data_IF_164931299897
#
_entry.id   IF_164931299897
#
_cell.length_a   1.000
_cell.length_b   1.000
_cell.length_c   1.000
_cell.angle_alpha   90.00
_cell.angle_beta   90.00
_cell.angle_gamma   90.00
#
_symmetry.space_group_name_H-M   'P 1'
#
loop_
_entity.id
_entity.type
_entity.pdbx_description
1 polymer ?
#
# COMPACT_ATOMS: atom_id res chain seq x y z
N UNK A 1 -11.87 -10.37 -6.60
CA UNK A 1 -11.52 -8.91 -6.41
C UNK A 1 -10.24 -9.44 -7.10
N UNK A 2 -10.04 -8.16 -8.25
CA UNK A 2 -8.68 -7.36 -8.83
C UNK A 2 -7.52 -7.12 -8.13
N UNK A 3 -6.49 -7.04 -8.40
CA UNK A 3 -5.39 -6.56 -7.50
C UNK A 3 -5.50 -4.79 -7.27
N UNK A 4 -5.72 -4.11 -8.23
CA UNK A 4 -6.50 -2.66 -7.65
C UNK A 4 -7.38 -2.55 -6.80
N UNK A 5 -8.35 -2.70 -6.50
CA UNK A 5 -9.35 -2.54 -5.70
C UNK A 5 -8.72 -3.27 -4.14
N UNK A 6 -7.46 -4.31 -4.18
CA UNK A 6 -6.98 -4.48 -3.13
C UNK A 6 -6.39 -3.56 -2.59
N UNK A 7 -5.52 -3.00 -3.22
CA UNK A 7 -4.35 -1.54 -2.61
C UNK A 7 -5.59 -0.72 -1.76
N UNK A 8 -6.59 -0.27 -2.92
CA UNK A 8 -7.36 0.52 -2.39
C UNK A 8 -8.29 0.17 -1.03
N UNK A 9 -8.80 -0.78 -0.96
CA UNK A 9 -9.71 -1.99 -0.13
C UNK A 9 -9.07 -1.52 1.23
N UNK A 10 -7.28 -1.92 1.28
CA UNK A 10 -6.85 -2.34 2.60
C UNK A 10 -6.40 -0.54 2.81
N UNK A 11 -5.53 0.43 1.72
CA UNK A 11 -5.66 1.56 2.41
C UNK A 11 -6.94 1.82 3.47
N UNK A 12 -8.11 1.79 3.28
CA UNK A 12 -9.16 2.40 3.49
C UNK A 12 -9.51 1.60 4.67
N UNK A 13 -9.07 0.67 4.66
CA UNK A 13 -9.69 -0.58 6.25
C UNK A 13 -8.13 0.03 7.12
N UNK A 14 -6.40 0.36 7.19
CA UNK A 14 -6.07 0.97 7.69
C UNK A 14 -6.01 2.31 8.22
N UNK A 15 -6.90 3.26 7.48
CA UNK A 15 -7.17 4.64 7.17
C UNK A 15 -8.73 4.54 8.76
N UNK A 16 -9.39 3.72 8.37
CA UNK A 16 -10.77 3.17 9.07
C UNK A 16 -10.20 2.98 10.60
N UNK A 17 -9.05 2.71 10.96
CA UNK A 17 -8.74 1.66 11.72
C UNK A 17 -7.34 2.86 12.65
N UNK A 18 -7.30 3.96 12.08
CA UNK A 18 -6.80 5.44 12.62
C UNK A 18 -5.34 5.74 12.07
N UNK A 19 -5.13 4.99 10.96
CA UNK A 19 -3.45 4.80 10.35
C UNK A 19 -3.48 5.77 9.37
N UNK A 20 -2.80 6.97 9.51
CA UNK A 20 -2.58 7.65 8.29
C UNK A 20 -2.03 6.77 6.92
N UNK A 21 -2.37 6.76 6.24
CA UNK A 21 -1.87 6.39 4.48
C UNK A 21 -1.33 7.16 3.41
N UNK A 22 -0.47 7.39 3.47
CA UNK A 22 0.07 8.06 1.63
C UNK A 22 0.86 7.49 1.12
N UNK A 23 0.16 7.62 -0.52
CA UNK A 23 0.92 6.82 -1.33
C UNK A 23 0.31 8.12 -2.78
N UNK A 24 2.54 8.01 -3.14
CA UNK A 24 2.66 8.81 -3.82
C UNK A 24 4.10 8.44 -4.77
N UNK A 25 4.13 8.59 -6.34
CA UNK A 25 5.08 8.47 -6.96
C UNK A 25 6.41 9.61 -6.83
N UNK A 26 6.13 10.27 -6.28
CA UNK A 26 7.11 11.17 -5.69
C UNK A 26 7.65 11.66 -4.28
N UNK A 27 8.85 11.41 -4.07
CA UNK A 27 9.21 11.89 -3.19
C UNK A 27 9.90 13.01 -3.06
N UNK A 28 9.40 13.88 -2.11
CA UNK A 28 10.35 15.54 -2.82
C UNK A 28 11.54 15.93 -2.82
N UNK A 29 12.35 16.42 -3.31
CA UNK A 29 13.07 17.14 -3.12
C UNK A 29 14.35 16.39 -2.76
N UNK A 30 15.37 15.66 -3.31
CA UNK A 30 16.50 16.03 -2.47
C UNK A 30 17.15 15.93 -4.27
N UNK A 31 18.07 16.64 -4.59
CA UNK A 31 18.90 16.97 -5.53
C UNK A 31 20.15 16.31 -5.71
N UNK A 32 20.39 16.21 -4.24
CA UNK A 32 22.07 15.86 -3.83
C UNK A 32 21.75 13.85 -3.10
N UNK A 33 20.88 13.14 -3.56
CA UNK A 33 20.87 11.95 -3.78
C UNK A 33 19.46 11.12 -4.12
N UNK A 34 19.38 11.09 -5.63
CA UNK A 34 18.37 10.00 -6.05
C UNK A 34 18.34 8.81 -5.18
N UNK A 35 16.93 8.76 -4.26
CA UNK A 35 16.56 7.24 -4.28
C UNK A 35 16.03 6.57 -5.55
N UNK A 36 17.14 5.51 -5.83
CA UNK A 36 16.43 4.77 -6.94
C UNK A 36 14.61 4.12 -6.05
N UNK A 37 14.10 3.62 -7.37
CA UNK A 37 12.77 2.83 -6.89
C UNK A 37 12.79 1.67 -6.25
N UNK A 38 14.11 1.32 -6.23
CA UNK A 38 14.79 -0.12 -6.31
C UNK A 38 15.03 -0.27 -4.58
N UNK A 39 15.15 0.97 -4.11
CA UNK A 39 15.41 1.02 -2.79
C UNK A 39 14.64 1.79 -1.75
N UNK A 40 13.43 2.37 -2.15
CA UNK A 40 12.53 2.91 -1.82
C UNK A 40 11.13 2.64 -1.77
N UNK A 41 10.22 1.22 -1.73
CA UNK A 41 9.16 0.82 -1.52
C UNK A 41 7.78 1.17 -1.08
N UNK A 42 8.28 1.59 0.22
CA UNK A 42 7.32 2.23 1.13
C UNK A 42 8.45 2.30 2.51
N UNK A 43 7.45 3.41 3.31
CA UNK A 43 8.35 3.57 4.85
C UNK A 43 7.09 3.62 5.95
N UNK A 44 7.38 3.66 7.34
CA UNK A 44 6.50 3.52 8.31
C UNK A 44 7.47 4.56 9.29
N UNK A 45 6.06 5.71 9.71
CA UNK A 45 6.77 6.60 10.69
C UNK A 45 6.12 6.19 11.79
N UNK A 46 6.22 5.95 13.06
CA UNK A 46 5.47 5.67 14.65
C UNK A 46 6.17 6.82 15.68
N UNK A 47 4.83 7.93 15.68
CA UNK A 47 5.05 8.70 17.24
C UNK A 47 3.89 8.31 18.15
N UNK A 48 3.88 8.11 18.83
CA UNK A 48 2.71 7.44 19.48
C UNK A 48 1.99 8.32 20.05
N UNK A 49 0.72 8.44 20.06
CA UNK A 49 -0.48 7.45 19.16
C UNK A 49 -0.16 7.25 17.90
N UNK A 50 0.45 8.12 17.24
CA UNK A 50 -0.19 7.90 15.84
C UNK A 50 0.91 7.18 14.71
N UNK A 51 0.67 6.13 13.61
CA UNK A 51 1.48 6.33 12.57
C UNK A 51 0.99 6.54 11.26
N UNK A 52 2.25 6.67 10.54
CA UNK A 52 2.27 6.85 9.00
C UNK A 52 2.57 5.99 7.87
N UNK A 53 1.84 5.44 7.24
CA UNK A 53 2.31 4.12 6.22
C UNK A 53 2.67 5.28 5.26
N UNK A 54 3.76 5.34 4.41
CA UNK A 54 3.85 5.69 2.83
C UNK A 54 3.93 4.60 1.73
N UNK A 55 3.49 4.34 0.93
CA UNK A 55 4.12 3.51 -0.39
C UNK A 55 4.08 4.56 -1.31
N UNK A 56 5.44 3.97 -2.23
CA UNK A 56 5.49 4.20 -3.81
C UNK A 56 4.52 3.75 -4.84
N UNK A 57 4.05 4.58 -5.23
CA UNK A 57 2.91 3.87 -6.06
C UNK A 57 3.61 3.87 -7.69
N UNK A 58 4.93 3.87 -8.27
CA UNK A 58 5.72 3.50 -9.46
C UNK A 58 5.86 2.19 -9.12
N UNK A 59 5.87 1.30 -8.33
CA UNK A 59 5.19 -0.31 -8.43
C UNK A 59 4.46 -1.08 -9.14
N UNK A 60 4.27 -2.22 -9.02
CA UNK A 60 3.28 -2.71 -9.83
C UNK A 60 2.20 -3.16 -8.43
N UNK A 61 0.67 -3.38 -8.95
CA UNK A 61 -0.33 -3.33 -7.40
C UNK A 61 0.22 -4.67 -6.60
N UNK A 62 0.34 -5.87 -7.32
CA UNK A 62 0.73 -7.16 -6.69
C UNK A 62 2.00 -6.42 -5.09
N UNK A 63 3.39 -5.64 -5.71
CA UNK A 63 4.11 -5.18 -5.46
C UNK A 63 3.85 -4.15 -3.81
N UNK A 64 2.69 -2.98 -4.77
CA UNK A 64 2.42 -1.94 -3.71
C UNK A 64 1.68 -2.57 -2.33
N UNK A 65 0.74 -3.75 -2.65
CA UNK A 65 0.02 -4.49 -1.80
C UNK A 65 0.78 -5.25 -0.55
N UNK A 66 1.95 -5.64 -1.18
CA UNK A 66 2.81 -6.43 -0.13
C UNK A 66 3.60 -5.51 0.61
N UNK A 67 4.38 -4.49 -0.10
CA UNK A 67 4.47 -3.38 0.39
C UNK A 67 3.72 -2.79 2.11
N UNK A 68 2.71 -2.47 1.24
CA UNK A 68 1.16 -2.07 2.65
C UNK A 68 1.31 -2.81 3.51
N UNK A 69 1.28 -4.03 3.40
CA UNK A 69 0.84 -5.16 4.10
C UNK A 69 2.60 -5.40 5.63
N UNK A 70 3.56 -5.44 4.51
CA UNK A 70 4.91 -4.99 5.09
C UNK A 70 4.83 -4.00 6.44
N UNK A 71 4.42 -2.84 5.71
CA UNK A 71 4.91 -1.57 6.56
C UNK A 71 3.80 -1.66 7.97
N UNK A 72 2.18 -2.44 7.53
CA UNK A 72 1.96 -3.14 8.49
C UNK A 72 2.13 -3.39 9.82
N UNK A 73 3.20 -4.39 9.41
CA UNK A 73 3.70 -5.07 10.08
C UNK A 73 4.78 -4.04 11.38
N UNK A 74 5.50 -3.07 10.59
CA UNK A 74 5.92 -2.15 11.26
C UNK A 74 5.23 -1.84 12.76
N UNK A 75 4.16 -1.24 11.82
CA UNK A 75 3.19 -1.08 12.68
C UNK A 75 2.57 -1.81 13.82
N UNK A 76 2.65 -2.99 13.53
CA UNK A 76 2.01 -3.87 14.71
C UNK A 76 3.12 -4.10 15.86
N UNK A 77 4.12 -3.99 15.21
CA UNK A 77 5.85 -4.04 15.80
C UNK A 77 5.87 -2.76 17.12
N UNK A 78 5.33 -1.96 16.63
CA UNK A 78 5.78 -0.57 16.83
C UNK A 78 6.87 -0.01 17.08
N UNK A 79 7.86 -0.48 15.69
CA UNK A 79 8.94 -0.42 15.21
C UNK A 79 8.82 0.44 14.15
N UNK A 80 9.45 1.31 13.72
CA UNK A 80 9.65 2.42 12.55
C UNK A 80 9.60 1.77 11.20
N UNK A 81 9.57 1.57 9.87
CA UNK A 81 9.95 0.96 8.80
C UNK A 81 10.83 2.01 8.18
N UNK A 82 12.15 2.72 8.21
CA UNK A 82 12.68 4.10 7.49
C UNK A 82 14.32 3.03 7.17
N UNK A 83 14.24 3.05 5.90
CA UNK A 83 15.50 2.37 5.30
C UNK A 83 16.78 2.49 5.86
N UNK A 84 17.07 3.67 6.58
CA UNK A 84 18.09 4.09 7.18
C UNK A 84 18.94 3.04 8.10
N UNK A 85 19.47 2.06 7.67
CA UNK A 85 20.69 1.34 8.11
C UNK A 85 20.77 0.97 9.34
N UNK A 86 19.61 0.49 10.21
CA UNK A 86 19.91 0.12 11.68
C UNK A 86 18.58 -0.48 12.04
N UNK A 87 18.00 -0.80 11.43
CA UNK A 87 16.76 -2.06 11.56
C UNK A 87 17.12 -3.07 11.36
N UNK A 88 16.85 -3.94 12.35
CA UNK A 88 17.46 -5.06 12.63
C UNK A 88 16.81 -6.44 11.14
N UNK A 89 17.38 -6.88 10.70
CA UNK A 89 17.54 -7.87 9.97
C UNK A 89 16.19 -9.00 10.24
N UNK A 90 15.87 -9.38 11.58
CA UNK A 90 14.77 -10.33 12.38
C UNK A 90 13.68 -9.15 11.95
N UNK A 91 13.68 -8.03 12.17
CA UNK A 91 12.55 -7.63 12.23
C UNK A 91 11.86 -6.93 10.93
N UNK A 92 12.65 -7.19 9.67
CA UNK A 92 12.51 -7.10 8.57
C UNK A 92 12.03 -8.41 8.14
N UNK A 93 12.83 -9.41 8.40
CA UNK A 93 12.28 -11.02 8.29
C UNK A 93 11.30 -11.09 8.68
N UNK A 94 10.38 -10.20 10.02
CA UNK A 94 9.23 -10.44 10.62
C UNK A 94 8.07 -10.10 9.96
N UNK A 95 8.20 -8.77 9.21
CA UNK A 95 7.68 -7.78 8.24
C UNK A 95 7.07 -8.40 7.23
N UNK A 96 8.06 -9.31 6.66
CA UNK A 96 8.08 -10.12 5.47
C UNK A 96 7.14 -11.06 5.47
N UNK A 97 7.24 -12.12 6.65
CA UNK A 97 6.36 -13.15 6.97
C UNK A 97 5.34 -13.10 7.65
N UNK A 98 5.00 -11.39 8.08
CA UNK A 98 3.65 -10.92 8.45
C UNK A 98 3.03 -10.79 7.55
N UNK A 99 3.54 -9.96 6.45
CA UNK A 99 3.09 -9.67 4.94
C UNK A 99 2.29 -11.00 4.18
N UNK A 100 2.97 -11.45 4.11
CA UNK A 100 2.90 -12.96 3.32
C UNK A 100 1.77 -13.83 3.99
N UNK A 101 1.66 -13.94 5.36
CA UNK A 101 0.72 -14.51 6.02
C UNK A 101 -0.79 -13.73 6.57
N UNK A 102 -0.44 -12.45 6.24
CA UNK A 102 -1.57 -11.34 6.18
C UNK A 102 -2.64 -11.37 4.97
N UNK A 103 -1.81 -11.27 4.30
CA UNK A 103 -2.41 -11.38 2.44
C UNK A 103 -2.56 -12.84 2.17
N UNK A 104 -2.00 -14.22 2.81
CA UNK A 104 -2.19 -15.15 2.37
C UNK A 104 -2.45 -15.98 3.73
N UNK A 105 -3.51 -16.26 4.36
CA UNK A 105 -3.48 -16.70 6.07
C UNK A 105 -3.90 -18.38 5.94
N UNK A 106 -3.47 -19.02 6.93
CA UNK A 106 -3.30 -20.61 6.39
C UNK A 106 -4.60 -20.94 5.73
N UNK A 107 -6.01 -20.91 6.75
CA UNK A 107 -7.01 -20.80 6.10
C UNK A 107 -7.26 -20.94 4.71
N UNK A 108 -7.05 -19.54 3.71
CA UNK A 108 -7.10 -19.25 2.45
C UNK A 108 -6.45 -20.27 1.51
N UNK A 109 -5.22 -20.86 2.32
CA UNK A 109 -3.81 -21.55 1.44
C UNK A 109 -4.58 -22.69 1.40
N UNK A 110 -4.56 -23.36 2.53
CA UNK A 110 -5.59 -24.74 2.63
C UNK A 110 -6.79 -24.93 1.97
N UNK A 111 -7.13 -24.26 1.75
CA UNK A 111 -8.91 -23.89 0.99
C UNK A 111 -8.49 -23.84 -0.45
N UNK A 112 -7.37 -23.24 -0.93
CA UNK A 112 -7.13 -23.05 -2.49
C UNK A 112 -6.61 -24.50 -2.82
N UNK A 113 -5.51 -25.08 -2.47
CA UNK A 113 -4.81 -25.90 -2.75
C UNK A 113 -5.66 -27.64 -2.41
N UNK A 114 -6.33 -27.71 -4.03
CA UNK A 114 -6.65 -29.16 -3.76
C UNK A 114 -5.69 -30.27 -4.45
N UNK A 115 -6.16 -31.35 -3.31
CA UNK A 115 -4.89 -32.62 -4.03
C UNK A 115 -4.96 -33.10 -5.49
N UNK A 116 -5.64 -32.32 -5.82
CA UNK A 116 -6.06 -32.94 -7.45
C UNK A 116 -5.23 -32.26 -8.48
N UNK A 117 -5.02 -30.76 -7.60
CA UNK A 117 -4.27 -29.83 -8.74
C UNK A 117 -2.73 -29.72 -8.58
N UNK A 118 -2.20 -29.65 -9.82
CA UNK A 118 -0.76 -29.25 -9.84
C UNK A 118 -0.58 -28.59 -8.95
N UNK A 119 0.94 -28.19 -8.36
CA UNK A 119 1.95 -27.22 -7.59
C UNK A 119 1.56 -25.81 -8.39
N UNK A 120 2.37 -25.81 -9.80
CA UNK A 120 1.95 -24.45 -10.49
C UNK A 120 0.56 -23.91 -10.59
N UNK A 121 -0.73 -24.77 -10.78
CA UNK A 121 -1.86 -24.33 -11.07
C UNK A 121 -2.23 -24.29 -9.23
N UNK A 122 -1.74 -24.82 -8.42
CA UNK A 122 -1.98 -24.26 -6.83
C UNK A 122 -1.22 -22.74 -6.68
N UNK A 123 -0.12 -22.52 -7.19
CA UNK A 123 0.60 -21.18 -7.15
C UNK A 123 0.19 -20.12 -7.97
N UNK A 124 -0.59 -20.37 -8.98
CA UNK A 124 -1.41 -19.32 -10.09
C UNK A 124 -2.83 -19.22 -9.08
N UNK A 125 -3.33 -20.18 -8.92
CA UNK A 125 -4.64 -19.63 -7.86
C UNK A 125 -4.53 -18.97 -6.68
N UNK A 126 -3.48 -19.15 -5.65
CA UNK A 126 -3.24 -18.78 -4.89
C UNK A 126 -2.57 -17.29 -5.14
N UNK A 127 -2.03 -16.79 -5.84
CA UNK A 127 -1.65 -15.47 -6.16
C UNK A 127 -2.86 -14.96 -7.08
N UNK A 128 -3.73 -15.52 -7.57
CA UNK A 128 -4.93 -14.40 -8.01
C UNK A 128 -5.60 -14.30 -6.23
N UNK A 129 -5.93 -15.60 -5.87
CA UNK A 129 -6.30 -15.05 -4.68
C UNK A 129 -6.11 -14.47 -3.61
N UNK A 130 -4.95 -14.42 -3.58
CA UNK A 130 -4.10 -13.19 -2.47
C UNK A 130 -3.85 -12.44 -2.95
N UNK A 131 -3.53 -12.18 -4.42
CA UNK A 131 -2.94 -10.80 -5.17
C UNK A 131 -1.74 -10.51 -4.87
N UNK A 132 -0.92 -11.71 -3.80
CA UNK A 132 0.68 -11.51 -4.14
C UNK A 132 1.08 -11.85 -5.36
N UNK A 133 2.38 -12.20 -5.67
CA UNK A 133 3.27 -12.69 -6.72
C UNK A 133 3.26 -13.80 -6.69
N UNK A 134 3.36 -14.54 -7.81
CA UNK A 134 3.14 -15.89 -8.05
C UNK A 134 4.30 -16.50 -7.06
N UNK A 135 5.44 -15.86 -6.44
CA UNK A 135 6.75 -16.14 -5.98
C UNK A 135 6.83 -16.17 -5.01
N UNK A 136 5.86 -14.91 -4.38
CA UNK A 136 5.24 -14.72 -2.83
C UNK A 136 4.64 -16.05 -2.40
N UNK A 137 3.34 -16.36 -3.15
CA UNK A 137 2.64 -17.48 -3.06
C UNK A 137 3.41 -18.60 -3.29
N UNK A 138 4.37 -19.13 -3.81
CA UNK A 138 4.99 -20.41 -3.96
C UNK A 138 6.07 -20.71 -2.85
N UNK A 139 6.52 -19.24 -2.24
CA UNK A 139 6.93 -19.41 -0.79
C UNK A 139 6.31 -19.67 0.10
N UNK A 140 4.83 -18.86 -0.03
CA UNK A 140 3.77 -19.05 1.12
C UNK A 140 3.88 -20.88 1.04
N UNK A 141 3.38 -21.28 0.03
CA UNK A 141 2.70 -23.12 0.50
C UNK A 141 4.19 -23.55 0.94
N UNK A 142 5.07 -23.30 0.57
CA UNK A 142 7.08 -23.86 1.18
C UNK A 142 6.57 -23.78 3.18
N UNK A 143 6.34 -22.49 2.93
CA UNK A 143 6.21 -21.76 4.65
C UNK A 143 5.38 -22.89 5.12
N UNK A 144 3.92 -23.27 4.07
CA UNK A 144 2.86 -24.09 5.16
C UNK A 144 2.98 -25.36 4.98
N UNK A 145 4.19 -26.06 4.05
CA UNK A 145 4.69 -27.55 3.74
C UNK A 145 3.42 -28.10 2.92
N UNK A 146 3.36 -27.24 2.55
CA UNK A 146 1.82 -27.58 1.00
C UNK A 146 2.95 -28.04 -0.47
N UNK A 147 4.18 -27.60 -0.22
CA UNK A 147 4.86 -27.79 -1.26
C UNK A 147 6.62 -28.35 -0.58
N UNK A 148 7.23 -29.21 -0.78
CA UNK A 148 8.88 -28.89 -0.01
C UNK A 148 9.90 -28.10 -1.65
N UNK A 149 11.14 -27.68 -0.63
CA UNK A 149 11.46 -26.73 -1.19
C UNK A 149 12.46 -26.80 -2.73
N UNK A 150 12.29 -28.86 -2.51
CA UNK A 150 12.85 -29.28 -4.12
C UNK A 150 11.85 -29.07 -5.21
N UNK A 151 10.50 -29.14 -4.70
CA UNK A 151 9.47 -28.83 -5.28
C UNK A 151 9.96 -27.55 -5.91
N UNK A 152 9.47 -26.48 -4.82
CA UNK A 152 9.83 -25.03 -5.48
C UNK A 152 10.58 -24.95 -5.89
N UNK A 153 11.99 -25.28 -5.88
CA UNK A 153 13.19 -24.90 -6.52
C UNK A 153 12.92 -25.21 -7.95
N UNK A 154 12.31 -26.21 -8.68
CA UNK A 154 11.76 -26.64 -9.85
C UNK A 154 10.81 -25.96 -10.53
N UNK A 155 9.74 -25.31 -9.87
CA UNK A 155 8.72 -24.35 -10.09
C UNK A 155 9.12 -22.77 -10.10
N UNK A 156 10.35 -22.59 -9.70
CA UNK A 156 11.13 -21.32 -9.83
C UNK A 156 11.33 -20.28 -10.69
N UNK A 157 11.70 -21.02 -11.64
CA UNK A 157 12.05 -20.53 -12.93
C UNK A 157 10.62 -20.53 -13.86
N UNK A 158 9.89 -21.32 -13.71
CA UNK A 158 8.74 -21.33 -14.49
C UNK A 158 8.02 -19.90 -13.91
N UNK A 159 8.05 -19.66 -12.42
CA UNK A 159 7.30 -18.93 -11.98
C UNK A 159 7.74 -17.48 -12.41
N UNK A 160 9.06 -17.25 -12.53
CA UNK A 160 9.87 -15.66 -12.49
C UNK A 160 9.96 -15.30 -14.31
N UNK A 161 9.80 -16.46 -15.05
CA UNK A 161 9.56 -16.41 -16.45
C UNK A 161 8.17 -15.56 -16.86
N UNK A 162 7.01 -15.58 -15.84
CA UNK A 162 5.84 -14.84 -16.16
C UNK A 162 5.65 -13.76 -16.13
N UNK A 163 5.70 -12.97 -16.71
CA UNK A 163 5.25 -11.67 -16.74
C UNK A 163 4.08 -11.16 -15.86
N UNK A 164 4.32 -10.24 -14.83
CA UNK A 164 3.27 -9.78 -14.15
C UNK A 164 2.72 -8.97 -14.87
N UNK A 165 1.38 -9.56 -15.15
CA UNK A 165 0.11 -9.15 -15.66
C UNK A 165 -0.17 -7.38 -15.84
N UNK A 166 0.66 -6.74 -16.48
CA UNK A 166 0.36 -4.99 -16.19
C UNK A 166 -1.13 -5.08 -16.32
N UNK A 167 -1.91 -4.39 -15.44
CA UNK A 167 -3.33 -3.76 -15.59
C UNK A 167 -2.75 -2.78 -16.06
N UNK A 168 -3.52 -2.80 -17.74
CA UNK A 168 -4.00 -1.45 -18.72
C UNK A 168 -4.56 -0.49 -17.64
N UNK A 169 -3.77 0.62 -18.09
CA UNK A 169 -4.62 2.03 -17.56
C UNK A 169 -5.48 1.89 -18.38
N UNK A 170 -7.03 1.88 -17.85
CA UNK A 170 -8.20 2.12 -18.02
C UNK A 170 -8.28 3.12 -18.59
N UNK A 171 -8.43 3.08 -19.73
CA UNK A 171 -8.77 4.64 -20.75
C UNK A 171 -10.05 5.65 -20.63
N UNK A 172 -10.05 5.90 -19.92
CA UNK A 172 -11.44 6.75 -19.25
C UNK A 172 -11.30 7.93 -19.98
N UNK A 173 -11.87 8.41 -20.88
CA UNK A 173 -12.17 10.07 -21.24
C UNK A 173 -11.99 11.19 -19.98
N UNK A 174 -11.05 12.03 -19.86
CA UNK A 174 -11.05 12.56 -18.61
C UNK A 174 -10.60 11.97 -17.34
N UNK A 175 -9.35 12.66 -17.14
CA UNK A 175 -8.20 12.63 -15.94
C UNK A 175 -9.47 12.58 -14.78
N UNK A 176 -9.29 11.46 -13.65
CA UNK A 176 -9.92 11.64 -12.36
C UNK A 176 -9.98 13.30 -11.88
N UNK A 177 -10.84 13.54 -11.13
CA UNK A 177 -11.51 15.12 -10.67
C UNK A 177 -10.02 15.21 -9.26
N UNK A 178 -9.79 16.25 -9.37
CA UNK A 178 -8.38 17.12 -8.56
C UNK A 178 -8.42 16.36 -7.13
N UNK A 179 -9.35 16.54 -6.27
CA UNK A 179 -10.05 16.00 -5.14
C UNK A 179 -9.97 14.58 -5.06
N UNK A 180 -10.12 13.45 -6.06
CA UNK A 180 -10.04 12.37 -6.02
C UNK A 180 -8.07 12.18 -5.96
N UNK A 181 -7.68 12.59 -6.71
CA UNK A 181 -5.78 12.13 -7.35
C UNK A 181 -5.36 12.71 -5.76
N UNK A 182 -5.74 14.12 -4.92
CA UNK A 182 -5.04 14.57 -3.83
C UNK A 182 -5.63 13.05 -2.66
N UNK A 183 -6.77 13.24 -2.22
CA UNK A 183 -6.99 11.80 -1.53
C UNK A 183 -6.76 10.87 -1.95
N UNK A 184 -6.31 10.41 -2.99
CA UNK A 184 -5.53 8.94 -3.50
C UNK A 184 -3.74 9.45 -2.57
N UNK A 185 -3.34 10.51 -2.79
CA UNK A 185 -1.90 11.11 -2.89
C UNK A 185 -1.69 10.66 -1.42
N UNK A 186 -2.48 11.28 -0.49
CA UNK A 186 -2.29 12.13 0.42
C UNK A 186 -2.89 10.99 2.13
N UNK A 187 -3.74 10.69 1.34
CA UNK A 187 -4.88 9.73 2.07
C UNK A 187 -6.06 10.31 2.89
N UNK A 188 -7.12 9.74 2.92
CA UNK A 188 -8.61 10.86 3.09
C UNK A 188 -8.44 11.00 5.00
N UNK A 189 -8.00 10.31 5.68
CA UNK A 189 -7.96 10.66 7.11
C UNK A 189 -6.91 12.29 7.18
N UNK A 190 -6.06 12.05 6.44
CA UNK A 190 -4.86 13.19 6.25
C UNK A 190 -5.53 14.47 5.63
N UNK A 191 -5.94 14.42 4.74
CA UNK A 191 -7.46 15.27 3.87
C UNK A 191 -8.07 16.00 4.50
N UNK A 192 -9.01 14.82 5.18
CA UNK A 192 -10.38 15.29 6.30
C UNK A 192 -9.39 15.84 7.47
N UNK A 193 -8.74 15.54 7.94
CA UNK A 193 -8.01 16.84 8.95
C UNK A 193 -7.52 18.10 9.06
N UNK A 194 -6.81 17.83 7.85
CA UNK A 194 -6.25 19.73 7.21
C UNK A 194 -7.34 19.94 6.89
N UNK A 195 -8.24 19.81 6.06
CA UNK A 195 -9.60 20.53 5.57
C UNK A 195 -10.43 21.05 6.83
N UNK A 196 -10.57 20.44 7.58
CA UNK A 196 -11.35 20.69 8.83
C UNK A 196 -10.75 21.54 9.62
N UNK A 197 -9.08 21.31 10.23
CA UNK A 197 -8.31 22.45 11.05
C UNK A 197 -8.15 23.81 9.91
N UNK A 198 -8.42 23.71 8.36
CA UNK A 198 -8.32 24.93 8.00
C UNK A 198 -9.36 25.90 8.00
N UNK A 199 -10.49 24.75 7.82
CA UNK A 199 -12.21 25.78 7.78
C UNK A 199 -12.12 25.99 9.60
N UNK A 200 -11.93 25.23 10.41
CA UNK A 200 -11.73 25.45 11.52
C UNK A 200 -11.28 26.57 12.50
N UNK A 201 -10.21 27.21 11.72
CA UNK A 201 -9.38 28.13 11.55
C UNK A 201 -7.93 27.79 12.69
N UNK A 202 -8.07 26.11 12.90
CA UNK A 202 -6.89 25.90 13.49
C UNK A 202 -5.24 25.84 12.63
N UNK A 203 -5.16 26.32 11.47
CA UNK A 203 -4.13 26.29 10.66
C UNK A 203 -4.56 27.61 9.59
N UNK A 204 -3.59 28.24 9.23
CA UNK A 204 -3.67 29.01 7.46
C UNK A 204 -3.68 28.51 6.48
N UNK A 205 -4.89 29.09 5.82
CA UNK A 205 -5.20 28.28 4.67
C UNK A 205 -3.88 28.46 3.57
N UNK A 206 -3.11 28.98 3.82
CA UNK A 206 -1.60 28.55 2.91
C UNK A 206 -1.05 27.91 3.61
N UNK A 207 -1.09 27.37 4.41
CA UNK A 207 -0.53 26.09 5.30
C UNK A 207 -1.05 24.82 5.12
N UNK A 208 -2.74 25.21 5.06
CA UNK A 208 -3.19 23.68 4.11
C UNK A 208 -3.13 23.95 2.93
N UNK A 209 -2.93 24.40 2.33
CA UNK A 209 -2.96 24.51 0.48
C UNK A 209 -1.60 24.12 0.55
N UNK A 210 -0.40 24.08 1.27
CA UNK A 210 0.77 23.73 1.17
C UNK A 210 0.76 22.25 1.79
N UNK A 211 0.13 21.60 2.63
CA UNK A 211 -0.05 20.44 3.33
C UNK A 211 -0.65 19.60 2.23
N UNK A 212 -1.90 20.18 1.08
CA UNK A 212 -2.51 19.27 0.27
C UNK A 212 -2.07 19.42 -1.29
N UNK A 213 -0.82 19.97 -1.43
CA UNK A 213 -0.38 20.59 -2.58
C UNK A 213 -1.39 21.17 -3.65
N UNK A 214 -1.93 22.14 -2.87
CA UNK A 214 -2.91 23.18 -3.63
C UNK A 214 -1.79 24.52 -3.98
N UNK A 215 -2.05 24.90 -5.24
CA UNK A 215 -0.99 26.24 -5.86
C UNK A 215 -1.79 27.17 -5.80
N UNK A 216 -3.14 27.25 -5.23
CA UNK A 216 -3.70 28.37 -5.09
C UNK A 216 -5.49 28.38 -4.44
N UNK A 217 -5.80 29.29 -3.52
CA UNK A 217 -6.72 29.72 -2.56
C UNK A 217 -7.82 29.11 -3.59
N UNK A 218 -8.39 29.44 -4.49
CA UNK A 218 -9.58 28.73 -5.12
C UNK A 218 -9.23 27.58 -5.13
N UNK A 219 -7.76 26.78 -5.76
CA UNK A 219 -7.98 25.31 -5.42
C UNK A 219 -8.16 24.48 -4.48
N UNK A 220 -7.97 25.22 -3.18
CA UNK A 220 -7.53 24.89 -1.56
C UNK A 220 -9.49 24.83 -1.38
N UNK A 221 -10.22 25.70 -2.21
CA UNK A 221 -11.54 25.83 -1.69
C UNK A 221 -12.36 25.07 -2.54
N UNK A 222 -12.24 24.60 -3.47
CA UNK A 222 -12.48 23.49 -4.43
C UNK A 222 -12.09 21.94 -3.37
N UNK A 223 -10.85 21.92 -2.81
CA UNK A 223 -10.71 20.59 -2.24
C UNK A 223 -11.31 20.43 -1.03
N UNK A 224 -11.92 21.55 -0.58
CA UNK A 224 -12.47 21.82 1.14
C UNK A 224 -14.02 21.22 0.87
N UNK A 225 -14.05 21.84 -0.75
CA UNK A 225 -16.07 21.53 -0.93
C UNK A 225 -16.18 19.93 -0.60
N UNK A 226 -15.34 18.84 -0.68
CA UNK A 226 -15.26 17.92 -1.40
C UNK A 226 -14.48 17.09 0.31
N UNK A 227 -14.40 17.83 1.35
CA UNK A 227 -14.67 17.43 2.52
C UNK A 227 -15.95 16.89 3.21
N UNK A 228 -15.81 15.98 4.24
CA UNK A 228 -16.59 15.68 5.05
C UNK A 228 -17.32 16.73 6.19
N UNK A 229 -16.22 17.76 5.98
CA UNK A 229 -16.43 19.24 7.00
C UNK A 229 -17.51 20.23 6.39
N UNK A 230 -17.10 19.65 5.40
CA UNK A 230 -18.34 20.88 4.03
C UNK A 230 -20.04 20.71 5.00
N UNK A 231 -19.94 19.50 5.33
CA UNK A 231 -21.64 19.52 5.31
C UNK A 231 -22.02 20.18 6.88
N UNK A 232 -20.99 20.25 7.71
CA UNK A 232 -21.23 21.54 8.86
C UNK A 232 -21.02 22.59 8.69
N UNK A 233 -21.33 23.29 7.26
CA UNK A 233 -21.17 24.31 7.06
C UNK A 233 -22.78 24.50 6.70
N UNK A 234 -23.56 23.85 6.37
CA UNK A 234 -24.92 23.42 6.04
C UNK A 234 -26.02 23.56 7.15
N UNK A 235 -25.59 23.30 8.67
CA UNK A 235 -26.66 23.44 9.66
C UNK A 235 -26.38 24.42 10.59
#
# INVERSE_FOLDING_TARGET
MQGPDKVKTLCSALEDSGILVSRNSIVESSTTRPLSIDEFRGFTLIQAPYALIFINTRDSKTAQLFSLSHELGHVVLGQPGISDHGESRDIERWCNRFAASFLAPAQLVLSTVSTSDSPFDSVKTLSRKSGMSQEAALWRLVHLNVIDSNEASTLLPLVASQPVQATEPSSSKGGPARHRVVKARVGNRFFDAVTYAAVAGKIPQKEAAQLLGAATADSLSKLIAHSPSAEWRAS
#
